data_IF_611825335486
#
_entry.id   IF_611825335486
#
_cell.length_a   1.000
_cell.length_b   1.000
_cell.length_c   1.000
_cell.angle_alpha   90.00
_cell.angle_beta   90.00
_cell.angle_gamma   90.00
#
_symmetry.space_group_name_H-M   'P 1'
#
loop_
_entity.id
_entity.type
_entity.pdbx_description
1 polymer ?
#
# COMPACT_ATOMS: atom_id res chain seq x y z
N UNK A 1 -10.37 -16.36 11.30
CA UNK A 1 -10.70 -16.26 9.65
C UNK A 1 -10.88 -17.65 9.58
N UNK A 2 -10.06 -18.79 9.75
CA UNK A 2 -10.37 -20.12 9.17
C UNK A 2 -10.04 -20.19 7.97
N UNK A 3 -9.05 -19.52 7.20
CA UNK A 3 -8.89 -19.77 5.70
C UNK A 3 -7.04 -20.86 5.99
N UNK A 4 -7.33 -21.87 4.67
CA UNK A 4 -5.92 -22.59 5.01
C UNK A 4 -5.37 -22.04 3.99
N UNK A 5 -5.74 -20.93 2.89
CA UNK A 5 -4.64 -20.41 1.25
C UNK A 5 -4.26 -19.20 2.01
N UNK A 6 -3.51 -18.32 0.87
CA UNK A 6 -2.66 -18.10 1.11
C UNK A 6 -3.39 -15.95 1.42
N UNK A 7 -2.85 -15.15 2.26
CA UNK A 7 -3.34 -13.87 2.73
C UNK A 7 -2.51 -12.67 2.51
N UNK A 8 -3.42 -11.88 1.92
CA UNK A 8 -2.21 -10.63 1.83
C UNK A 8 -2.77 -9.62 2.78
N UNK A 9 -2.15 -8.95 3.97
CA UNK A 9 -2.69 -7.59 4.66
C UNK A 9 -1.88 -6.78 4.07
N UNK A 10 -3.07 -5.43 4.39
CA UNK A 10 -2.48 -3.86 3.75
C UNK A 10 -1.39 -3.48 4.72
N UNK A 11 -1.05 -2.31 4.83
CA UNK A 11 -0.09 -1.87 6.19
C UNK A 11 -1.54 -0.64 6.88
N UNK A 12 -2.37 -0.51 6.91
CA UNK A 12 -3.52 0.19 7.18
C UNK A 12 -3.20 1.74 6.80
N UNK A 13 -2.50 2.02 6.38
CA UNK A 13 -1.62 3.70 5.68
C UNK A 13 -3.36 4.54 4.81
N UNK A 14 -3.83 3.95 3.77
CA UNK A 14 -4.90 4.28 3.16
C UNK A 14 -6.19 4.21 4.17
N UNK A 15 -6.20 3.03 4.75
CA UNK A 15 -8.01 3.41 5.36
C UNK A 15 -7.60 4.60 6.56
N UNK A 16 -6.22 4.79 7.15
CA UNK A 16 -6.50 6.25 8.10
C UNK A 16 -6.76 7.54 7.08
N UNK A 17 -6.26 7.16 6.35
CA UNK A 17 -6.10 9.00 5.42
C UNK A 17 -7.27 8.73 4.74
N UNK A 18 -8.08 7.97 4.36
CA UNK A 18 -9.23 8.11 3.80
C UNK A 18 -10.54 8.26 4.19
N UNK A 19 -10.40 7.60 5.94
CA UNK A 19 -11.58 7.53 6.69
C UNK A 19 -11.69 8.44 7.60
N UNK A 20 -10.26 9.66 7.92
CA UNK A 20 -10.20 10.45 8.92
C UNK A 20 -9.64 11.44 8.54
N UNK A 21 -10.45 12.66 8.38
CA UNK A 21 -10.39 13.99 8.08
C UNK A 21 -9.10 14.82 9.01
N UNK A 22 -8.82 13.92 9.93
CA UNK A 22 -7.98 14.37 11.03
C UNK A 22 -6.60 13.74 11.30
N UNK A 23 -6.24 13.03 9.92
CA UNK A 23 -4.73 12.30 9.94
C UNK A 23 -3.86 13.24 9.89
N UNK A 24 -2.86 13.20 10.46
CA UNK A 24 -1.01 14.20 10.25
C UNK A 24 -0.30 12.96 9.64
N UNK A 25 0.00 13.45 8.80
CA UNK A 25 1.26 12.11 8.33
C UNK A 25 3.04 13.25 8.69
N UNK A 26 3.51 12.87 9.84
CA UNK A 26 4.67 13.24 9.85
C UNK A 26 5.87 12.33 9.36
N UNK A 27 7.17 12.61 9.82
CA UNK A 27 8.21 11.56 9.47
C UNK A 27 8.10 10.30 10.44
N UNK A 28 7.61 10.68 11.62
CA UNK A 28 7.41 9.47 12.40
C UNK A 28 6.19 8.15 11.99
N UNK A 29 5.58 8.83 11.54
CA UNK A 29 4.09 7.76 10.94
C UNK A 29 2.87 8.42 11.08
N UNK A 30 1.62 7.76 10.72
CA UNK A 30 0.40 8.44 10.58
C UNK A 30 -0.21 8.52 11.77
N UNK A 31 -0.71 9.84 12.50
CA UNK A 31 -1.06 10.13 13.90
C UNK A 31 -2.64 10.15 13.36
N UNK A 32 -3.46 9.70 13.75
CA UNK A 32 -4.58 9.67 13.84
C UNK A 32 -5.81 9.34 14.52
N UNK A 33 -7.37 9.66 14.40
CA UNK A 33 -7.95 9.35 15.82
C UNK A 33 -9.35 8.15 15.44
N UNK A 34 -8.97 7.57 16.49
CA UNK A 34 -9.54 5.89 16.01
C UNK A 34 -11.16 6.41 16.17
N UNK A 35 -11.80 5.85 15.21
CA UNK A 35 -13.39 5.56 14.95
C UNK A 35 -13.81 4.86 15.71
N UNK A 36 -13.59 4.24 16.99
CA UNK A 36 -14.43 3.33 17.62
C UNK A 36 -14.65 3.92 18.79
N UNK A 37 -13.79 4.91 20.00
CA UNK A 37 -13.12 5.37 21.01
C UNK A 37 -12.44 6.67 20.94
N UNK A 38 -12.64 7.55 20.05
CA UNK A 38 -11.64 8.74 19.98
C UNK A 38 -10.13 8.73 20.58
N UNK A 39 -9.75 7.73 20.95
CA UNK A 39 -8.14 7.88 20.67
C UNK A 39 -7.25 8.50 20.11
N UNK A 40 -6.01 9.14 20.43
CA UNK A 40 -5.14 9.42 19.47
C UNK A 40 -4.23 8.41 19.57
N UNK A 41 -4.00 7.89 18.35
CA UNK A 41 -3.25 6.57 17.71
C UNK A 41 -1.95 6.88 16.74
N UNK A 42 -1.02 6.60 16.92
CA UNK A 42 0.37 6.72 16.02
C UNK A 42 0.85 5.19 15.40
N UNK A 43 0.59 5.15 13.87
CA UNK A 43 1.16 3.92 13.17
C UNK A 43 2.30 4.59 12.32
N UNK A 44 3.60 3.90 12.97
CA UNK A 44 4.80 3.99 12.55
C UNK A 44 5.23 2.63 11.35
N UNK A 45 6.16 2.97 10.72
CA UNK A 45 6.43 1.41 9.85
C UNK A 45 6.56 0.48 10.45
N UNK A 46 7.43 0.66 12.02
CA UNK A 46 7.55 -0.58 12.85
C UNK A 46 6.63 -1.40 13.22
N UNK A 47 5.70 -0.37 13.97
CA UNK A 47 4.17 -1.06 14.49
C UNK A 47 3.48 -1.30 13.52
N UNK A 48 3.19 -1.27 12.12
CA UNK A 48 2.79 -1.56 10.97
C UNK A 48 3.13 -3.17 10.59
N UNK A 49 4.39 -3.20 10.21
CA UNK A 49 5.18 -4.51 10.25
C UNK A 49 5.09 -5.47 11.35
N UNK A 50 4.86 -5.02 13.03
CA UNK A 50 4.90 -5.71 13.97
C UNK A 50 3.27 -6.21 13.59
N UNK A 51 2.11 -5.70 13.72
CA UNK A 51 0.84 -6.23 13.25
C UNK A 51 0.82 -7.20 12.46
N UNK A 52 1.45 -6.95 11.30
CA UNK A 52 1.72 -7.53 10.33
C UNK A 52 2.27 -9.19 10.37
N UNK A 53 3.49 -8.84 11.18
CA UNK A 53 4.66 -10.21 11.24
C UNK A 53 4.00 -11.36 12.49
N UNK A 54 2.96 -10.47 13.05
CA UNK A 54 2.84 -11.89 13.96
C UNK A 54 3.97 -11.66 15.56
N UNK A 55 4.62 -10.90 15.49
CA UNK A 55 5.59 -10.86 16.96
C UNK A 55 4.97 -10.54 17.70
N UNK A 56 5.95 -10.88 18.94
CA UNK A 56 5.32 -9.95 20.17
C UNK A 56 5.59 -8.80 20.22
N UNK A 57 5.17 -7.54 19.73
CA UNK A 57 5.90 -6.24 19.78
C UNK A 57 5.40 -5.60 21.28
N UNK A 58 6.14 -5.26 22.18
CA UNK A 58 5.95 -4.59 23.51
C UNK A 58 4.63 -3.95 23.33
N UNK A 59 4.04 -3.92 25.00
CA UNK A 59 2.35 -3.22 24.95
C UNK A 59 2.47 -1.73 24.70
N UNK A 60 3.08 -1.47 24.35
CA UNK A 60 3.18 0.27 25.10
C UNK A 60 2.62 1.56 24.27
N UNK A 61 2.31 1.25 23.17
CA UNK A 61 1.46 2.74 22.59
C UNK A 61 0.40 2.16 21.59
N UNK A 62 -0.42 0.70 21.20
CA UNK A 62 -1.58 0.28 21.07
C UNK A 62 -2.72 -0.87 21.98
N UNK A 63 -3.18 0.09 23.40
CA UNK A 63 -4.02 -1.24 23.84
C UNK A 63 -5.58 -1.66 23.14
N UNK A 64 -4.68 -3.36 22.58
CA UNK A 64 -5.70 -3.76 21.91
C UNK A 64 -4.96 -4.88 20.88
N UNK A 65 -3.92 -4.03 20.48
CA UNK A 65 -3.42 -5.29 19.11
C UNK A 65 -3.18 -6.57 19.17
N UNK A 66 -3.72 -7.50 19.71
CA UNK A 66 -4.11 -9.04 20.22
C UNK A 66 -4.23 -9.81 19.14
N UNK A 67 -4.33 -9.12 18.10
CA UNK A 67 -5.12 -9.76 17.07
C UNK A 67 -3.34 -9.42 15.71
N UNK A 68 -2.64 -10.62 16.42
CA UNK A 68 -1.45 -11.07 15.12
C UNK A 68 -2.22 -11.80 13.85
N UNK A 69 -1.68 -11.60 12.49
CA UNK A 69 -2.40 -12.30 11.16
C UNK A 69 -1.69 -12.72 10.29
N UNK A 70 -0.07 -12.80 10.92
CA UNK A 70 0.94 -13.71 10.42
C UNK A 70 0.82 -14.17 8.54
N UNK A 71 0.44 -13.25 8.06
CA UNK A 71 -0.21 -13.33 6.25
C UNK A 71 1.15 -13.70 5.14
N UNK A 72 1.04 -14.25 4.55
CA UNK A 72 2.03 -14.91 3.11
C UNK A 72 2.23 -13.13 2.33
N UNK A 73 2.09 -12.35 2.32
CA UNK A 73 2.05 -10.99 1.71
C UNK A 73 2.10 -9.91 2.34
N UNK A 74 2.92 -9.48 2.76
CA UNK A 74 2.51 -7.77 3.90
C UNK A 74 3.18 -6.11 2.93
N UNK A 75 2.17 -6.00 3.16
CA UNK A 75 2.36 -4.52 2.59
C UNK A 75 3.50 -3.60 3.67
N UNK A 76 4.33 -2.83 3.06
CA UNK A 76 4.91 -1.59 3.70
C UNK A 76 3.99 -0.44 3.86
N UNK A 77 3.96 0.02 5.15
CA UNK A 77 3.70 1.75 5.43
C UNK A 77 4.19 2.57 4.37
N UNK A 78 3.21 3.44 3.68
CA UNK A 78 3.67 4.15 2.60
C UNK A 78 2.43 5.72 3.04
N UNK A 79 3.06 6.59 2.71
CA UNK A 79 2.57 7.83 2.44
C UNK A 79 1.55 7.88 1.46
N UNK A 80 0.39 7.84 1.46
CA UNK A 80 -0.52 7.94 0.41
C UNK A 80 -0.99 9.33 0.53
N UNK A 81 -1.09 9.76 -1.05
CA UNK A 81 -1.56 11.23 -1.52
C UNK A 81 -2.84 10.80 -2.63
N UNK A 82 -3.65 11.67 -2.45
CA UNK A 82 -4.46 11.28 -3.38
C UNK A 82 -4.52 12.09 -5.02
N UNK A 83 -3.84 11.13 -6.01
CA UNK A 83 -3.97 11.41 -7.30
C UNK A 83 -4.25 12.92 -7.62
N UNK A 84 -5.29 13.17 -7.28
CA UNK A 84 -5.49 14.57 -7.92
C UNK A 84 -4.79 15.62 -7.51
N UNK A 85 -4.14 15.64 -6.13
CA UNK A 85 -3.33 16.50 -5.34
C UNK A 85 -1.97 16.83 -6.78
N UNK A 86 -1.36 17.86 -6.60
CA UNK A 86 -0.35 18.32 -7.18
C UNK A 86 1.02 19.09 -6.28
N UNK A 87 1.70 18.99 -6.68
CA UNK A 87 2.97 19.85 -6.58
C UNK A 87 3.56 18.74 -4.99
N UNK A 88 4.33 19.76 -4.12
CA UNK A 88 5.37 19.86 -3.61
C UNK A 88 5.11 18.41 -2.49
N UNK A 89 3.66 18.05 -2.16
CA UNK A 89 2.84 17.39 -1.44
C UNK A 89 3.20 15.80 -1.93
N UNK A 90 3.17 15.23 -2.66
CA UNK A 90 3.37 14.09 -3.84
C UNK A 90 5.00 13.89 -3.37
N UNK A 91 5.85 14.67 -3.92
CA UNK A 91 7.34 14.33 -3.79
C UNK A 91 7.53 14.12 -2.61
N UNK A 92 7.11 15.24 -1.41
CA UNK A 92 7.20 14.89 0.05
C UNK A 92 6.57 13.46 0.00
N UNK A 93 6.08 13.10 -0.11
CA UNK A 93 5.08 11.68 -0.06
C UNK A 93 6.10 10.53 -0.52
N UNK A 94 6.76 10.66 -1.88
CA UNK A 94 7.02 9.79 -2.48
C UNK A 94 8.61 9.32 -1.66
N UNK A 95 9.23 10.50 -1.44
CA UNK A 95 11.09 10.32 -0.69
C UNK A 95 10.46 9.69 0.43
N UNK A 96 9.68 10.13 1.17
CA UNK A 96 8.82 9.78 2.39
C UNK A 96 8.52 7.74 2.49
N UNK A 97 8.13 7.33 1.55
CA UNK A 97 7.19 5.94 1.46
C UNK A 97 9.01 5.55 1.02
N UNK A 98 9.78 6.03 0.30
CA UNK A 98 11.15 5.51 0.46
C UNK A 98 12.09 4.97 1.73
N UNK A 99 11.94 6.24 2.29
CA UNK A 99 12.57 5.91 4.16
C UNK A 99 11.48 5.22 4.50
N UNK A 100 10.53 5.02 4.86
CA UNK A 100 9.55 4.39 5.63
C UNK A 100 9.94 3.00 4.89
N UNK A 101 10.09 2.60 3.84
CA UNK A 101 10.53 0.75 3.26
C UNK A 101 11.22 0.68 3.93
N UNK A 102 12.13 1.48 4.00
CA UNK A 102 13.85 0.84 5.14
C UNK A 102 13.52 0.63 6.50
N UNK A 103 12.55 1.46 7.23
CA UNK A 103 12.27 0.88 8.14
C UNK A 103 11.51 -0.27 8.01
N UNK A 104 10.78 -0.15 7.79
CA UNK A 104 9.73 -1.70 7.46
C UNK A 104 10.54 -2.72 7.38
N UNK A 105 11.77 -2.87 6.34
CA UNK A 105 13.00 -3.81 5.81
C UNK A 105 13.26 -4.37 7.72
N UNK A 106 13.88 -2.88 8.22
CA UNK A 106 14.33 -3.20 9.51
C UNK A 106 13.69 -3.77 10.29
N UNK A 107 12.28 -3.16 10.50
CA UNK A 107 11.40 -4.47 11.33
C UNK A 107 10.70 -5.42 10.85
N UNK A 108 10.87 -6.53 10.00
CA UNK A 108 10.32 -7.79 9.14
C UNK A 108 11.90 -8.21 9.28
N UNK A 109 11.14 -9.08 10.43
CA UNK A 109 12.19 -10.26 10.92
C UNK A 109 11.88 -11.60 10.90
N UNK A 110 10.94 -11.61 9.99
CA UNK A 110 10.38 -12.81 9.49
C UNK A 110 10.56 -13.21 7.74
N UNK A 111 11.64 -12.41 6.73
CA UNK A 111 11.63 -12.90 5.78
C UNK A 111 11.52 -14.19 4.94
N UNK A 112 11.77 -14.90 5.32
CA UNK A 112 11.31 -16.58 5.12
C UNK A 112 10.25 -16.83 5.36
N UNK A 113 9.34 -16.47 5.81
CA UNK A 113 7.80 -16.84 6.34
C UNK A 113 6.99 -15.80 5.18
N UNK A 114 7.06 -14.40 5.11
CA UNK A 114 6.38 -13.69 4.61
C UNK A 114 6.95 -12.58 3.76
N UNK A 115 6.41 -12.15 2.97
CA UNK A 115 7.17 -11.63 1.75
C UNK A 115 6.50 -10.04 1.84
N UNK A 116 7.37 -9.66 2.30
CA UNK A 116 7.55 -7.93 1.97
C UNK A 116 7.12 -7.08 0.97
N UNK A 117 6.29 -6.71 0.53
CA UNK A 117 6.08 -5.57 -0.78
C UNK A 117 6.21 -4.18 -0.16
N UNK A 118 6.85 -3.32 -1.29
CA UNK A 118 7.24 -1.92 -1.88
C UNK A 118 5.99 -1.29 -2.48
N UNK A 119 5.19 -0.47 -2.10
CA UNK A 119 4.34 0.42 -3.29
C UNK A 119 4.96 2.18 -3.58
N UNK A 120 4.95 1.52 -5.14
CA UNK A 120 5.15 2.75 -6.06
C UNK A 120 4.50 4.36 -6.07
N UNK A 121 5.15 5.09 -5.15
CA UNK A 121 3.99 6.48 -5.14
C UNK A 121 4.18 7.12 -6.01
N UNK A 122 4.03 8.20 -6.32
CA UNK A 122 4.58 9.40 -7.09
C UNK A 122 3.48 10.25 -7.93
N UNK A 123 2.27 9.63 -7.58
CA UNK A 123 0.89 10.39 -8.19
C UNK A 123 0.88 9.83 -9.63
N UNK A 124 0.04 11.13 -10.14
CA UNK A 124 0.29 10.86 -11.83
C UNK A 124 1.50 11.96 -12.18
N UNK A 125 2.82 11.92 -12.11
CA UNK A 125 4.04 12.23 -12.02
C UNK A 125 5.06 11.42 -12.54
N UNK A 126 5.23 11.24 -13.70
CA UNK A 126 6.34 10.42 -14.14
C UNK A 126 7.68 10.52 -13.84
N UNK A 127 7.74 11.44 -13.24
CA UNK A 127 9.89 11.65 -12.77
C UNK A 127 9.35 11.51 -11.27
N UNK A 128 8.27 11.54 -10.52
CA UNK A 128 8.44 11.38 -9.13
C UNK A 128 7.90 9.59 -9.39
N UNK A 129 7.44 8.79 -10.20
CA UNK A 129 7.23 7.57 -10.13
C UNK A 129 8.61 7.11 -10.67
N UNK A 130 9.70 7.66 -11.20
CA UNK A 130 10.51 7.02 -11.69
C UNK A 130 11.87 7.09 -10.88
N UNK A 131 11.35 8.00 -9.89
CA UNK A 131 12.43 8.06 -8.44
C UNK A 131 12.33 6.96 -7.79
N UNK A 132 10.70 6.98 -7.54
CA UNK A 132 10.26 5.72 -6.56
C UNK A 132 10.43 4.14 -6.79
N UNK A 133 10.22 4.11 -8.44
CA UNK A 133 10.72 2.73 -8.42
C UNK A 133 12.06 2.59 -8.71
N UNK A 134 12.82 3.26 -9.02
CA UNK A 134 14.68 3.13 -8.72
C UNK A 134 15.08 3.22 -7.12
N UNK A 135 14.13 3.53 -6.53
CA UNK A 135 14.14 3.73 -4.78
C UNK A 135 13.97 2.28 -4.86
N UNK A 136 13.19 1.90 -4.93
CA UNK A 136 12.58 0.44 -4.31
C UNK A 136 13.12 -1.06 -5.32
N UNK A 137 13.77 -0.13 -6.37
CA UNK A 137 13.59 -1.52 -7.21
C UNK A 137 15.53 -1.86 -6.56
N UNK A 138 16.25 -1.10 -5.76
CA UNK A 138 17.97 -0.85 -5.25
C UNK A 138 17.20 -1.90 -4.04
N UNK A 139 15.99 -1.95 -3.45
CA UNK A 139 16.17 -2.81 -2.18
C UNK A 139 15.60 -4.32 -2.29
N UNK A 140 15.62 -4.52 -3.67
CA UNK A 140 15.18 -6.04 -3.87
C UNK A 140 14.61 -6.81 -3.76
N UNK A 141 13.26 -6.46 -3.12
CA UNK A 141 11.88 -6.48 -2.49
C UNK A 141 11.17 -7.95 -3.04
N UNK A 142 10.55 -9.18 -2.56
CA UNK A 142 9.82 -9.83 -3.37
C UNK A 142 8.93 -9.61 -4.15
N UNK A 143 8.34 -8.65 -4.30
CA UNK A 143 7.32 -7.95 -5.13
C UNK A 143 7.02 -6.58 -5.00
N UNK A 144 6.55 -6.08 -5.76
CA UNK A 144 6.11 -4.94 -6.05
C UNK A 144 4.73 -3.97 -6.03
N UNK A 145 4.05 -3.23 -4.91
CA UNK A 145 2.73 -2.56 -5.61
C UNK A 145 2.60 -1.62 -6.51
N UNK A 146 1.73 -0.89 -6.99
CA UNK A 146 1.19 0.32 -7.44
C UNK A 146 0.44 1.02 -7.23
N UNK A 147 0.60 2.26 -6.09
CA UNK A 147 -0.63 2.47 -5.41
C UNK A 147 -0.61 4.25 -5.55
N UNK A 148 -1.51 4.61 -4.86
CA UNK A 148 -1.77 6.11 -5.62
C UNK A 148 -2.67 6.23 -6.58
N UNK A 149 -3.36 5.41 -7.35
CA UNK A 149 -4.26 5.48 -8.03
C UNK A 149 -5.80 4.92 -8.00
N UNK A 150 -6.66 5.02 -8.98
CA UNK A 150 -7.87 4.64 -8.92
C UNK A 150 -8.65 5.79 -7.72
N UNK A 151 -8.34 6.71 -7.49
CA UNK A 151 -8.65 7.66 -6.77
C UNK A 151 -9.42 9.15 -7.65
N UNK A 152 -9.49 8.75 -8.30
CA UNK A 152 -10.91 9.91 -9.60
C UNK A 152 -9.88 10.42 -10.58
N UNK A 153 -8.65 10.22 -11.04
CA UNK A 153 -7.78 10.25 -11.99
C UNK A 153 -8.18 10.01 -13.33
N UNK A 154 -7.96 10.34 -14.52
CA UNK A 154 -8.76 10.25 -15.62
C UNK A 154 -7.67 8.73 -16.02
N UNK A 155 -8.51 7.79 -17.13
CA UNK A 155 -7.99 6.82 -17.47
C UNK A 155 -7.20 6.77 -18.20
N UNK A 156 -6.50 7.32 -19.20
CA UNK A 156 -5.34 7.77 -19.54
C UNK A 156 -4.22 8.17 -18.95
N UNK A 157 -4.19 9.28 -17.97
CA UNK A 157 -3.43 9.17 -17.06
C UNK A 157 -3.15 7.76 -16.37
N UNK A 158 -4.06 7.00 -15.54
CA UNK A 158 -4.13 5.79 -14.84
C UNK A 158 -3.10 4.90 -15.73
N UNK A 159 -3.50 4.74 -16.78
CA UNK A 159 -2.97 3.82 -17.89
C UNK A 159 -1.46 4.34 -18.22
N UNK A 160 -0.85 5.27 -18.28
CA UNK A 160 0.64 6.00 -18.82
C UNK A 160 1.39 5.11 -17.26
N UNK A 161 0.54 5.42 -16.05
CA UNK A 161 1.18 5.24 -15.05
C UNK A 161 1.43 3.48 -14.79
N UNK A 162 0.40 3.14 -15.28
CA UNK A 162 0.30 1.55 -15.03
C UNK A 162 1.21 0.87 -15.81
N UNK A 163 1.49 1.59 -17.06
CA UNK A 163 2.60 0.70 -18.37
C UNK A 163 3.92 1.31 -17.49
N UNK A 164 3.75 2.56 -17.40
CA UNK A 164 5.38 2.93 -16.85
C UNK A 164 5.81 2.19 -15.59
N UNK A 165 5.14 1.71 -14.65
CA UNK A 165 6.00 1.06 -13.91
C UNK A 165 5.94 -0.16 -14.03
N UNK A 166 5.03 -0.90 -14.46
CA UNK A 166 5.37 -2.76 -15.18
C UNK A 166 6.28 -2.33 -16.28
N UNK A 167 6.11 -1.87 -17.15
CA UNK A 167 7.69 -1.87 -17.57
C UNK A 167 9.01 -1.37 -17.27
N UNK A 168 9.23 -0.94 -16.19
CA UNK A 168 10.67 -0.72 -14.90
C UNK A 168 10.48 -1.41 -14.13
N UNK A 169 9.73 -2.51 -13.53
CA UNK A 169 9.86 -3.36 -12.68
C UNK A 169 10.37 -4.64 -12.97
N UNK A 170 11.00 -5.43 -11.67
CA UNK A 170 11.91 -6.45 -12.27
C UNK A 170 10.81 -7.54 -12.82
N UNK A 171 11.32 -8.24 -14.29
CA UNK A 171 10.17 -9.25 -15.18
C UNK A 171 9.72 -10.60 -14.04
N UNK A 172 10.60 -10.76 -13.25
CA UNK A 172 10.76 -12.07 -12.05
C UNK A 172 10.53 -11.90 -11.15
N UNK A 173 9.66 -10.67 -11.22
CA UNK A 173 9.06 -10.28 -9.38
C UNK A 173 7.50 -9.94 -9.96
N UNK A 174 6.44 -10.31 -8.86
CA UNK A 174 5.14 -9.63 -8.82
C UNK A 174 4.73 -8.16 -8.83
N UNK A 175 4.06 -8.06 -9.61
CA UNK A 175 3.38 -6.26 -9.94
C UNK A 175 1.55 -6.78 -9.16
N UNK A 176 1.84 -5.78 -8.05
CA UNK A 176 0.26 -5.83 -7.76
C UNK A 176 -0.19 -4.15 -7.73
N UNK A 177 -1.31 -4.48 -8.84
CA UNK A 177 -2.11 -3.03 -9.15
C UNK A 177 -3.05 -2.96 -8.09
N UNK A 178 -3.26 -1.78 -6.96
CA UNK A 178 -3.82 -1.85 -5.93
C UNK A 178 -5.15 -0.65 -6.49
N UNK A 179 -6.66 -1.88 -5.81
CA UNK A 179 -7.93 -1.09 -5.68
C UNK A 179 -8.20 -1.40 -7.23
N UNK A 180 -8.01 -2.00 -8.33
CA UNK A 180 -8.10 -1.87 -9.33
C UNK A 180 -9.40 -3.38 -9.47
N UNK A 181 -10.90 -3.23 -9.74
CA UNK A 181 -11.72 -3.89 -9.71
C UNK A 181 -12.74 -4.37 -11.17
N UNK A 182 -12.50 -3.34 -11.94
CA UNK A 182 -13.51 -3.38 -13.58
C UNK A 182 -12.77 -4.02 -14.19
N UNK A 183 -14.08 -5.11 -14.50
CA UNK A 183 -13.03 -6.45 -15.52
C UNK A 183 -12.39 -5.68 -16.54
N UNK A 184 -12.70 -4.53 -17.15
CA UNK A 184 -12.01 -3.92 -18.41
C UNK A 184 -10.77 -3.23 -17.95
N UNK A 185 -10.54 -3.15 -16.87
CA UNK A 185 -9.45 -2.20 -15.94
C UNK A 185 -8.11 -3.60 -16.00
N UNK A 186 -8.81 -4.61 -15.02
CA UNK A 186 -7.94 -5.50 -15.14
C UNK A 186 -7.31 -6.55 -16.20
N UNK A 187 -8.08 -6.54 -17.26
CA UNK A 187 -7.78 -6.76 -18.04
C UNK A 187 -6.60 -5.70 -19.04
N UNK A 188 -7.09 -4.63 -19.22
CA UNK A 188 -6.05 -4.02 -19.43
C UNK A 188 -4.53 -3.95 -18.70
N UNK A 189 -4.74 -3.63 -17.52
CA UNK A 189 -3.44 -4.20 -16.27
C UNK A 189 -2.78 -4.85 -16.87
N UNK A 190 -3.38 -6.02 -17.07
CA UNK A 190 -2.91 -7.60 -17.17
C UNK A 190 -2.15 -7.26 -18.42
N UNK A 191 -2.68 -6.84 -19.57
CA UNK A 191 -1.92 -6.61 -20.78
C UNK A 191 -0.80 -5.95 -20.77
N UNK A 192 -0.76 -4.47 -19.95
CA UNK A 192 -0.09 -4.00 -19.43
C UNK A 192 1.36 -4.93 -18.64
N UNK A 193 1.17 -5.66 -18.25
CA UNK A 193 2.03 -6.22 -17.19
C UNK A 193 1.63 -6.78 -15.77
N UNK A 194 0.71 -6.46 -15.03
CA UNK A 194 0.15 -6.77 -13.65
C UNK A 194 0.09 -7.85 -13.84
N UNK A 195 0.21 -8.47 -12.21
CA UNK A 195 0.10 -9.77 -11.71
C UNK A 195 -1.00 -9.95 -11.09
N UNK A 196 -0.99 -9.00 -10.05
CA UNK A 196 -2.18 -9.09 -9.04
C UNK A 196 -2.96 -7.50 -8.73
N UNK A 197 -4.44 -8.23 -8.25
CA UNK A 197 -5.18 -6.85 -8.06
C UNK A 197 -6.13 -7.34 -7.40
N UNK A 198 -6.74 -6.18 -6.73
CA UNK A 198 -7.83 -6.22 -4.72
C UNK A 198 -9.02 -4.78 -5.87
N UNK A 199 -10.16 -5.21 -5.14
CA UNK A 199 -11.11 -4.24 -5.48
C UNK A 199 -12.31 -4.83 -4.24
N UNK A 200 -13.06 -3.62 -3.54
CA UNK A 200 -14.27 -4.18 -3.52
C UNK A 200 -15.53 -4.11 -4.06
N UNK A 201 -15.20 -3.18 -5.62
CA UNK A 201 -16.24 -3.61 -6.83
C UNK A 201 -17.06 -4.79 -6.64
N UNK A 202 -16.50 -6.23 -7.11
CA UNK A 202 -17.54 -6.38 -6.85
C UNK A 202 -18.91 -7.09 -6.12
N UNK A 203 -18.38 -7.20 -4.91
CA UNK A 203 -18.72 -7.03 -3.59
C UNK A 203 -20.05 -5.60 -3.22
N UNK A 204 -19.36 -4.59 -3.60
CA UNK A 204 -20.03 -3.31 -3.25
C UNK A 204 -21.05 -3.57 -4.38
N UNK A 205 -21.03 -3.91 -5.50
CA UNK A 205 -22.05 -3.79 -6.92
C UNK A 205 -23.24 -4.75 -6.63
N UNK A 206 -22.75 -6.00 -6.02
CA UNK A 206 -23.89 -7.30 -5.82
C UNK A 206 -24.95 -6.39 -4.88
N UNK A 207 -24.33 -5.72 -4.07
CA UNK A 207 -25.02 -4.98 -2.44
C UNK A 207 -26.29 -3.75 -3.09
N UNK A 208 -25.85 -3.37 -4.36
CA UNK A 208 -26.97 -2.51 -4.98
C UNK A 208 -27.68 -3.39 -6.12
N UNK A 209 -27.30 -4.67 -6.50
CA UNK A 209 -28.35 -5.20 -7.03
C UNK A 209 -27.87 -4.93 -8.81
N UNK A 210 -26.55 -4.64 -8.69
CA UNK A 210 -26.04 -4.49 -10.50
C UNK A 210 -25.23 -5.66 -11.09
N UNK A 211 -25.61 -6.52 -11.36
CA UNK A 211 -24.67 -7.10 -11.53
C UNK A 211 -24.24 -7.64 -13.00
#
# INVERSE_FOLDING_TARGET
MDWPRGLLTDSGGFQMVSLLHLADITERGVEFQSPVDGSRMLLTPEESIAIQVNLQATPTQLPGAQNKIGADIIMALDDVVSSLVSGPRIEEATHRTLRWMDRCMQAHSRPHDQNLFGIVQGGLDPTLRDICLKGLIQRDLPGYAIGGLAGGEDKDAFWRVVAQCTAALPANKPRYVMGVGYPLDIVVCSALGADMYDCVYPTRTARFARL
#
